data_IF_705024381338
#
_entry.id   IF_705024381338
#
_cell.length_a   1.000
_cell.length_b   1.000
_cell.length_c   1.000
_cell.angle_alpha   90.00
_cell.angle_beta   90.00
_cell.angle_gamma   90.00
#
_symmetry.space_group_name_H-M   'P 1'
#
loop_
_entity.id
_entity.type
_entity.pdbx_description
1 polymer ?
#
# COMPACT_ATOMS: atom_id res chain seq x y z
N UNK A 1 7.10 2.58 6.14
CA UNK A 1 7.44 3.00 7.39
C UNK A 1 6.39 3.61 8.66
N UNK A 2 4.97 3.51 8.25
CA UNK A 2 4.39 3.37 9.00
C UNK A 2 4.50 4.25 10.43
N UNK A 3 4.67 3.53 10.99
CA UNK A 3 5.27 3.22 13.00
C UNK A 3 6.82 4.33 12.86
N UNK A 4 7.09 5.30 12.07
CA UNK A 4 7.87 6.09 11.92
C UNK A 4 7.19 8.03 11.66
N UNK A 5 5.99 7.66 11.35
CA UNK A 5 5.65 9.22 10.99
C UNK A 5 5.31 10.47 11.82
N UNK A 6 5.50 9.86 13.00
CA UNK A 6 5.61 10.82 14.15
C UNK A 6 6.98 11.28 14.81
N UNK A 7 8.00 10.58 13.82
CA UNK A 7 9.57 10.76 14.28
C UNK A 7 10.18 11.37 13.08
N UNK A 8 11.60 12.22 13.28
CA UNK A 8 11.80 13.29 12.74
C UNK A 8 12.65 12.34 11.67
N UNK A 9 12.88 13.12 10.45
CA UNK A 9 13.66 12.83 8.96
C UNK A 9 14.60 11.70 9.31
N UNK A 10 15.84 12.25 10.35
CA UNK A 10 16.81 12.30 10.52
C UNK A 10 16.95 10.53 10.97
N UNK A 11 15.82 10.13 12.00
CA UNK A 11 15.52 8.64 12.53
C UNK A 11 15.53 8.12 11.38
N UNK A 12 14.33 8.30 10.26
CA UNK A 12 13.96 7.39 9.36
C UNK A 12 15.40 7.09 8.77
N UNK A 13 16.28 8.04 8.26
CA UNK A 13 17.60 7.63 8.04
C UNK A 13 18.43 6.85 8.88
N UNK A 14 18.86 6.80 9.92
CA UNK A 14 19.29 6.14 10.95
C UNK A 14 18.52 4.26 10.83
N UNK A 15 17.32 4.66 10.70
CA UNK A 15 16.27 2.76 10.63
C UNK A 15 16.74 2.38 9.25
N UNK A 16 17.10 3.01 8.09
CA UNK A 16 17.48 2.72 6.84
C UNK A 16 19.09 2.09 6.92
N UNK A 17 19.83 3.35 7.72
CA UNK A 17 20.98 2.73 7.70
C UNK A 17 21.58 1.27 8.36
N UNK A 18 20.19 1.30 9.71
CA UNK A 18 20.40 -0.36 9.96
C UNK A 18 19.45 -1.40 10.06
N UNK A 19 19.06 -1.01 8.84
CA UNK A 19 17.72 -2.11 8.07
C UNK A 19 18.70 -3.65 7.79
N UNK A 20 17.55 -4.24 8.42
CA UNK A 20 18.01 -5.95 8.18
C UNK A 20 17.50 -6.53 6.80
N UNK A 21 16.66 -5.95 6.45
CA UNK A 21 15.69 -6.63 5.47
C UNK A 21 16.04 -5.46 4.29
N UNK A 22 16.02 -6.31 2.84
CA UNK A 22 16.30 -5.38 1.68
C UNK A 22 14.64 -4.80 1.36
N UNK A 23 13.86 -5.02 1.54
CA UNK A 23 12.14 -4.12 1.06
C UNK A 23 11.75 -3.46 1.97
N UNK A 24 12.27 -2.17 1.99
CA UNK A 24 11.29 -0.79 2.84
C UNK A 24 10.30 -0.52 1.95
N UNK A 25 9.64 0.33 1.99
CA UNK A 25 8.36 0.90 1.81
C UNK A 25 8.49 2.33 2.66
N UNK A 26 8.67 3.50 2.55
CA UNK A 26 8.64 4.85 2.57
C UNK A 26 7.37 5.43 2.53
N UNK A 27 6.79 5.71 3.46
CA UNK A 27 5.39 6.74 3.36
C UNK A 27 5.84 8.22 3.34
N UNK A 28 5.46 8.82 2.13
CA UNK A 28 5.21 9.81 1.54
C UNK A 28 4.12 11.55 2.32
N UNK A 29 4.30 11.31 3.55
CA UNK A 29 3.61 11.87 4.22
C UNK A 29 3.78 12.80 5.48
N UNK A 30 3.61 13.54 6.17
CA UNK A 30 3.27 14.87 7.32
C UNK A 30 4.72 14.86 7.22
N UNK A 31 5.89 14.65 8.04
CA UNK A 31 6.82 15.38 8.79
C UNK A 31 7.91 14.30 7.86
N UNK A 32 7.26 13.44 7.08
CA UNK A 32 8.12 12.41 6.31
C UNK A 32 7.95 12.74 4.49
N UNK A 33 7.40 13.86 4.10
CA UNK A 33 6.76 14.24 2.98
C UNK A 33 8.20 14.07 2.23
N UNK A 34 7.89 14.13 0.75
CA UNK A 34 9.57 14.09 0.01
C UNK A 34 9.66 15.20 -0.29
N UNK A 35 11.20 15.37 -0.98
CA UNK A 35 11.44 16.30 -1.61
C UNK A 35 12.75 15.97 -2.27
N UNK A 36 13.32 16.88 -2.85
CA UNK A 36 14.28 16.39 -3.68
C UNK A 36 15.48 15.81 -2.83
N UNK A 37 16.03 16.81 -1.68
CA UNK A 37 17.15 16.58 -0.97
C UNK A 37 16.63 15.43 0.33
N UNK A 38 15.69 15.20 0.73
CA UNK A 38 15.46 13.47 1.21
C UNK A 38 15.42 12.52 0.34
N UNK A 39 15.00 12.37 -0.74
CA UNK A 39 15.37 11.66 -1.95
C UNK A 39 16.39 11.13 -2.47
N UNK A 40 17.81 12.63 -2.01
CA UNK A 40 19.17 12.17 -2.62
C UNK A 40 19.69 11.57 -1.30
N UNK A 41 19.17 12.15 -0.30
CA UNK A 41 19.84 11.19 1.29
C UNK A 41 18.92 9.71 1.02
N UNK A 42 17.79 9.73 1.09
CA UNK A 42 17.16 7.98 1.33
C UNK A 42 18.03 7.36 -0.33
N UNK A 43 18.33 7.64 -1.33
CA UNK A 43 18.79 7.10 -2.40
C UNK A 43 20.15 7.06 -2.47
N UNK A 44 21.26 7.34 -1.12
CA UNK A 44 22.64 7.33 -1.22
C UNK A 44 22.54 6.11 -0.47
N UNK A 45 21.65 6.12 0.89
CA UNK A 45 21.40 4.94 1.62
C UNK A 45 20.90 3.84 1.57
N UNK A 46 19.99 3.67 0.63
CA UNK A 46 19.37 2.69 -0.35
C UNK A 46 20.47 2.23 -1.23
N UNK A 47 21.46 2.90 -2.21
CA UNK A 47 22.66 2.41 -2.82
C UNK A 47 23.53 1.65 -1.89
N UNK A 48 24.12 2.09 -0.89
CA UNK A 48 24.85 1.38 -0.02
C UNK A 48 24.28 0.42 0.94
N UNK A 49 23.56 0.29 0.85
CA UNK A 49 22.80 -0.74 1.96
C UNK A 49 22.40 -1.99 0.93
N UNK A 50 22.19 -1.77 -0.67
CA UNK A 50 21.48 -2.59 -1.44
C UNK A 50 19.76 -2.98 -1.17
N UNK A 51 18.93 -1.60 -0.76
CA UNK A 51 17.67 -1.75 -0.49
C UNK A 51 16.61 -1.28 -1.52
N UNK A 52 15.72 -2.15 -1.50
CA UNK A 52 14.55 -1.47 -2.53
C UNK A 52 13.52 -1.03 -2.02
N UNK A 53 13.16 0.29 -2.38
CA UNK A 53 12.07 1.20 -1.75
C UNK A 53 11.04 0.95 -2.72
N UNK A 54 9.75 0.70 -2.03
CA UNK A 54 8.28 1.48 -2.54
C UNK A 54 8.34 2.62 -1.90
N UNK A 55 7.26 2.88 -2.23
CA UNK A 55 6.43 4.42 -2.07
C UNK A 55 5.13 4.15 -1.43
N UNK A 56 4.75 4.46 -0.49
CA UNK A 56 3.55 4.51 -0.35
C UNK A 56 2.94 6.33 -0.25
N UNK A 57 2.10 6.27 -1.36
CA UNK A 57 1.55 7.33 -1.48
C UNK A 57 1.09 8.35 -0.18
N UNK A 58 1.27 9.65 -0.50
CA UNK A 58 0.24 10.94 0.61
C UNK A 58 -1.35 10.24 0.24
N UNK A 59 -1.69 10.07 1.72
CA UNK A 59 -3.18 9.74 1.81
C UNK A 59 -3.89 10.62 3.14
N UNK A 60 -3.46 11.54 3.39
CA UNK A 60 -4.01 12.51 4.78
C UNK A 60 -4.82 13.83 3.60
N UNK A 61 -5.52 13.77 3.79
CA UNK A 61 -6.71 14.89 2.94
C UNK A 61 -6.57 14.83 1.02
N UNK A 62 -6.57 13.38 0.89
CA UNK A 62 -6.05 12.86 -0.56
C UNK A 62 -7.49 12.85 -0.64
N UNK A 63 -8.69 12.96 -1.79
CA UNK A 63 -9.15 11.93 -2.19
C UNK A 63 -9.58 12.41 -3.76
N UNK A 64 -9.18 11.49 -4.48
CA UNK A 64 -9.37 11.24 -6.17
C UNK A 64 -10.18 10.73 -6.39
N UNK A 65 -11.44 10.75 -5.99
CA UNK A 65 -12.84 10.74 -5.84
C UNK A 65 -13.50 11.59 -5.85
N UNK A 66 -13.07 12.94 -5.33
CA UNK A 66 -13.76 13.58 -4.83
C UNK A 66 -14.60 14.77 -6.26
N UNK A 67 -15.78 15.24 -5.99
CA UNK A 67 -16.97 15.25 -6.36
C UNK A 67 -16.40 16.95 -7.37
N UNK A 68 -15.86 17.61 -5.80
CA UNK A 68 -14.98 18.91 -6.10
C UNK A 68 -13.61 18.82 -6.56
N UNK A 69 -14.06 19.51 -8.24
CA UNK A 69 -12.96 19.70 -9.43
C UNK A 69 -11.40 20.40 -8.51
N UNK A 70 -11.44 21.46 -8.02
CA UNK A 70 -10.60 21.90 -6.93
C UNK A 70 -10.06 20.99 -6.14
N UNK A 71 -11.15 20.35 -4.97
CA UNK A 71 -10.12 19.18 -4.30
C UNK A 71 -9.52 18.20 -5.27
N UNK A 72 -9.88 17.53 -5.58
CA UNK A 72 -9.00 16.49 -6.95
C UNK A 72 -8.56 16.93 -7.64
N UNK A 73 -8.40 18.00 -8.42
CA UNK A 73 -7.23 18.57 -8.68
C UNK A 73 -5.92 18.61 -7.85
N UNK A 74 -6.06 19.20 -6.25
CA UNK A 74 -5.14 19.44 -5.34
C UNK A 74 -4.31 18.09 -5.30
N UNK A 75 -5.33 17.19 -4.86
CA UNK A 75 -5.00 15.70 -4.40
C UNK A 75 -3.78 14.88 -5.57
N UNK A 76 -4.82 15.41 -6.85
CA UNK A 76 -4.04 14.85 -8.20
C UNK A 76 -2.32 15.64 -8.30
N UNK A 77 -2.21 16.86 -8.13
CA UNK A 77 -0.69 17.41 -7.96
C UNK A 77 -0.02 17.25 -7.23
N UNK A 78 -0.66 16.35 -5.80
CA UNK A 78 0.08 16.16 -4.68
C UNK A 78 0.72 14.71 -5.28
N UNK A 79 -0.19 14.31 -5.38
CA UNK A 79 -0.07 12.71 -6.17
C UNK A 79 1.23 12.27 -7.02
N UNK A 80 0.70 13.28 -8.32
CA UNK A 80 2.25 13.61 -9.49
C UNK A 80 3.47 13.73 -8.76
N UNK A 81 3.67 15.01 -7.56
CA UNK A 81 4.77 15.05 -6.98
C UNK A 81 5.75 13.89 -6.77
N UNK A 82 4.68 13.24 -5.86
CA UNK A 82 4.97 12.47 -5.05
C UNK A 82 5.47 11.18 -6.45
N UNK A 83 4.84 10.61 -7.32
CA UNK A 83 5.74 9.81 -8.43
C UNK A 83 6.80 10.12 -8.93
N UNK A 84 6.44 11.83 -9.50
CA UNK A 84 8.08 12.65 -9.55
C UNK A 84 9.37 11.86 -8.55
N UNK A 85 8.84 12.14 -7.49
CA UNK A 85 10.13 11.90 -6.76
C UNK A 85 10.44 10.46 -6.26
N UNK A 86 9.42 9.51 -6.93
CA UNK A 86 9.44 7.79 -6.70
C UNK A 86 10.39 7.77 -7.58
N UNK A 87 9.64 8.09 -9.03
CA UNK A 87 10.93 8.12 -10.23
C UNK A 87 12.39 8.61 -9.99
N UNK A 88 12.55 9.48 -9.19
CA UNK A 88 13.86 10.17 -8.67
C UNK A 88 14.92 9.27 -7.73
N UNK A 89 14.33 8.54 -6.91
CA UNK A 89 14.36 7.90 -6.07
C UNK A 89 14.83 6.46 -6.82
N UNK A 90 14.85 6.14 -7.96
CA UNK A 90 14.58 4.74 -8.83
C UNK A 90 13.61 3.66 -7.87
N UNK A 91 12.52 4.05 -7.33
CA UNK A 91 11.53 3.32 -6.86
C UNK A 91 10.71 2.71 -7.88
N UNK A 92 10.74 1.28 -7.71
CA UNK A 92 9.89 0.61 -9.18
C UNK A 92 8.26 0.37 -8.25
N UNK A 93 8.01 0.78 -7.82
CA UNK A 93 6.96 0.54 -7.35
C UNK A 93 6.19 1.94 -5.91
N UNK A 94 4.83 2.42 -6.31
CA UNK A 94 4.01 3.53 -5.56
C UNK A 94 2.96 2.80 -5.77
N UNK A 95 2.11 2.92 -4.15
CA UNK A 95 1.20 2.42 -3.32
C UNK A 95 0.11 3.81 -3.59
N UNK A 96 -1.30 3.08 -3.91
CA UNK A 96 -2.03 4.10 -3.99
C UNK A 96 -3.46 4.16 -3.23
N UNK A 97 -4.26 4.31 -2.56
CA UNK A 97 -4.93 4.59 -2.06
C UNK A 97 -6.22 4.91 -2.71
N UNK A 98 -7.27 4.32 -3.16
CA UNK A 98 -8.81 4.77 -4.17
C UNK A 98 -9.33 5.28 -3.14
N UNK A 99 -9.98 6.37 -4.31
CA UNK A 99 -10.48 7.77 -3.23
C UNK A 99 -12.04 7.30 -2.36
N UNK A 100 -12.57 7.68 -2.03
CA UNK A 100 -13.96 8.05 -0.95
C UNK A 100 -14.92 8.09 -1.49
N UNK A 101 -16.16 6.97 -0.86
CA UNK A 101 -17.52 7.30 -0.98
C UNK A 101 -18.20 8.54 -0.27
N UNK A 102 -18.37 9.64 -1.26
CA UNK A 102 -18.96 10.78 -0.06
C UNK A 102 -20.10 10.37 0.65
N UNK A 103 -20.45 10.78 1.80
CA UNK A 103 -21.64 10.85 2.50
C UNK A 103 -22.89 11.34 2.01
N UNK A 104 -22.92 12.08 0.75
CA UNK A 104 -24.15 11.79 -0.18
C UNK A 104 -24.10 10.68 -1.39
N UNK A 105 -23.26 9.38 -0.88
CA UNK A 105 -23.04 8.61 -1.96
C UNK A 105 -24.51 8.07 -2.82
N UNK A 106 -25.76 7.88 -1.93
CA UNK A 106 -27.15 7.96 -2.82
C UNK A 106 -27.01 8.47 -3.98
N UNK A 107 -26.55 10.16 -4.24
CA UNK A 107 -26.40 11.00 -5.16
C UNK A 107 -25.25 11.02 -5.99
N UNK A 108 -24.82 10.57 -5.80
CA UNK A 108 -23.39 10.53 -6.21
C UNK A 108 -22.24 9.36 -6.70
N UNK A 109 -22.75 8.49 -6.24
CA UNK A 109 -22.26 6.83 -6.00
C UNK A 109 -21.48 7.03 -7.67
N UNK A 110 -22.23 6.82 -8.89
CA UNK A 110 -21.59 6.69 -10.43
C UNK A 110 -20.40 7.81 -10.55
N UNK A 111 -20.82 8.97 -10.32
CA UNK A 111 -20.20 10.28 -10.27
C UNK A 111 -18.63 10.18 -9.25
N UNK A 112 -18.50 9.23 -8.43
CA UNK A 112 -17.61 9.34 -7.34
C UNK A 112 -17.07 8.10 -8.08
N UNK A 113 -17.29 6.84 -8.68
CA UNK A 113 -16.65 5.80 -9.41
C UNK A 113 -16.05 6.23 -10.45
N UNK A 114 -16.85 6.83 -11.20
CA UNK A 114 -15.89 8.06 -12.13
C UNK A 114 -14.73 8.44 -12.18
N UNK A 115 -14.78 9.28 -11.18
CA UNK A 115 -13.76 10.36 -10.80
C UNK A 115 -12.73 9.77 -10.19
N UNK A 116 -13.00 8.64 -9.49
CA UNK A 116 -11.96 7.40 -9.54
C UNK A 116 -11.64 7.00 -10.23
N UNK A 117 -11.84 6.26 -11.46
CA UNK A 117 -11.25 5.41 -12.45
C UNK A 117 -10.37 6.70 -13.30
N UNK A 118 -11.12 8.33 -13.50
CA UNK A 118 -10.47 8.98 -14.35
C UNK A 118 -9.45 9.22 -13.46
N UNK A 119 -8.91 9.62 -12.32
CA UNK A 119 -8.20 10.04 -11.69
C UNK A 119 -6.99 9.26 -11.43
N UNK A 120 -7.05 7.54 -11.14
CA UNK A 120 -6.07 6.29 -11.20
C UNK A 120 -5.77 6.31 -12.96
N UNK A 121 -6.94 6.10 -13.50
CA UNK A 121 -5.65 6.38 -15.14
C UNK A 121 -4.96 7.40 -15.52
N UNK A 122 -5.30 8.88 -15.17
CA UNK A 122 -4.53 9.74 -15.02
C UNK A 122 -3.22 9.45 -14.20
N UNK A 123 -3.28 8.85 -13.04
CA UNK A 123 -2.36 8.86 -12.30
C UNK A 123 -1.25 7.81 -12.82
N UNK A 124 -1.61 6.67 -13.51
CA UNK A 124 -0.99 5.76 -14.49
C UNK A 124 -0.49 6.37 -15.53
N UNK A 125 -0.58 7.07 -16.30
CA UNK A 125 -0.28 7.51 -17.43
C UNK A 125 0.77 8.37 -17.23
N UNK A 126 0.74 9.42 -15.98
CA UNK A 126 1.78 10.05 -15.36
C UNK A 126 3.14 9.18 -14.41
N UNK A 127 2.69 8.02 -14.13
CA UNK A 127 3.96 6.88 -13.23
C UNK A 127 4.41 6.75 -14.39
N UNK A 128 3.79 5.79 -15.54
CA UNK A 128 4.82 5.43 -16.57
C UNK A 128 5.44 6.30 -17.03
N UNK A 129 5.86 7.49 -17.16
CA UNK A 129 6.40 8.51 -17.93
C UNK A 129 7.36 8.86 -16.93
N UNK A 130 7.84 8.23 -15.63
CA UNK A 130 8.87 8.04 -14.61
C UNK A 130 8.75 6.80 -14.07
N UNK A 131 8.76 5.63 -14.70
CA UNK A 131 9.30 4.34 -14.83
C UNK A 131 8.60 4.22 -13.63
N UNK A 132 7.63 4.41 -13.11
CA UNK A 132 6.53 3.80 -11.66
C UNK A 132 5.84 2.99 -12.03
N UNK A 133 5.68 2.35 -11.24
CA UNK A 133 4.62 1.04 -11.05
C UNK A 133 3.31 2.18 -10.33
N UNK A 134 2.30 1.87 -10.47
CA UNK A 134 1.31 1.92 -9.91
C UNK A 134 0.55 0.80 -9.30
N UNK A 135 0.46 0.75 -7.96
CA UNK A 135 -0.70 -0.83 -7.78
C UNK A 135 -1.62 -0.20 -6.50
N UNK A 136 -2.84 -0.05 -6.61
CA UNK A 136 -3.89 -0.08 -5.54
C UNK A 136 -4.17 -0.92 -4.04
N UNK A 137 -4.39 -0.36 -3.41
CA UNK A 137 -4.51 -0.65 -2.07
C UNK A 137 -6.04 -1.35 -1.88
N UNK A 138 -6.08 -2.44 -1.12
CA UNK A 138 -7.52 -2.28 -0.36
C UNK A 138 -7.83 -1.49 0.66
N UNK A 139 -8.85 -0.67 0.58
CA UNK A 139 -8.67 -0.12 1.67
C UNK A 139 -9.90 -0.91 2.74
N UNK A 140 -10.78 -0.26 3.74
CA UNK A 140 -11.67 -0.39 4.50
C UNK A 140 -13.20 -0.13 4.26
N UNK A 141 -13.85 -0.50 4.71
CA UNK A 141 -15.95 -0.07 4.06
C UNK A 141 -15.92 0.79 5.07
N UNK A 142 -15.74 0.74 6.44
CA UNK A 142 -15.85 1.70 7.53
C UNK A 142 -15.61 3.34 6.97
N UNK A 143 -14.14 3.26 6.41
CA UNK A 143 -13.89 4.21 5.96
C UNK A 143 -14.27 4.73 4.81
N UNK A 144 -15.24 4.67 4.01
CA UNK A 144 -15.60 5.01 3.13
C UNK A 144 -14.73 5.05 1.97
N UNK A 145 -13.57 3.67 1.49
CA UNK A 145 -12.96 3.61 0.47
C UNK A 145 -14.00 2.53 -0.47
N UNK A 146 -13.41 3.27 -1.77
CA UNK A 146 -14.20 2.85 -2.64
C UNK A 146 -13.81 1.41 -3.14
N UNK A 147 -12.79 1.02 -3.18
CA UNK A 147 -12.27 -0.27 -3.24
C UNK A 147 -11.86 -0.58 -2.08
N UNK A 148 -12.64 -1.80 -1.43
CA UNK A 148 -12.56 -2.07 -0.02
C UNK A 148 -12.68 -4.18 -0.47
N UNK A 149 -13.69 -4.06 -0.92
CA UNK A 149 -14.01 -5.77 -1.41
C UNK A 149 -14.04 -6.03 -2.42
N UNK A 150 -13.58 -7.73 -2.72
CA UNK A 150 -13.70 -8.73 -3.95
C UNK A 150 -13.82 -7.81 -5.20
N UNK A 151 -15.63 -7.98 -4.57
CA UNK A 151 -16.55 -7.35 -5.28
C UNK A 151 -16.27 -5.84 -6.38
N UNK A 152 -15.46 -4.89 -5.33
CA UNK A 152 -15.20 -3.41 -5.73
C UNK A 152 -13.88 -3.74 -6.29
N UNK A 153 -12.96 -4.68 -6.45
CA UNK A 153 -11.75 -4.62 -7.39
C UNK A 153 -12.83 -5.34 -8.91
N UNK A 154 -13.36 -6.29 -8.51
CA UNK A 154 -13.64 -7.03 -9.89
C UNK A 154 -14.69 -5.60 -10.45
N UNK A 155 -15.29 -5.01 -10.13
CA UNK A 155 -15.86 -4.02 -11.06
C UNK A 155 -14.51 -2.51 -11.57
N UNK A 156 -13.64 -3.02 -10.99
CA UNK A 156 -12.44 -1.74 -10.89
C UNK A 156 -11.80 -2.19 -11.77
N UNK A 157 -11.37 -3.74 -11.86
CA UNK A 157 -10.79 -4.01 -13.16
C UNK A 157 -11.40 -4.23 -14.41
N UNK A 158 -12.71 -4.68 -14.65
CA UNK A 158 -13.84 -4.82 -15.67
C UNK A 158 -13.82 -3.40 -15.75
N UNK A 159 -13.50 -2.45 -15.75
CA UNK A 159 -13.64 -1.03 -16.59
C UNK A 159 -12.24 -0.22 -16.55
N UNK A 160 -11.52 -0.78 -15.60
CA UNK A 160 -9.73 0.01 -15.62
C UNK A 160 -9.59 -0.05 -17.34
N UNK A 161 -10.00 -0.23 -18.23
CA UNK A 161 -9.39 -0.87 -19.49
C UNK A 161 -7.69 -1.43 -19.57
N UNK A 162 -7.05 -0.98 -20.45
CA UNK A 162 -5.69 -1.70 -20.74
C UNK A 162 -4.63 -0.87 -19.79
N UNK A 163 -5.14 -0.47 -18.98
CA UNK A 163 -3.89 -0.07 -17.97
C UNK A 163 -3.47 -1.15 -16.70
N UNK A 164 -2.61 -0.90 -16.74
CA UNK A 164 -1.78 -2.33 -16.48
C UNK A 164 -1.76 -1.38 -14.66
N UNK A 165 -2.25 -2.22 -13.37
CA UNK A 165 -2.40 -1.78 -12.09
C UNK A 165 -2.36 -2.78 -11.53
N UNK A 166 -1.23 -2.76 -10.70
CA UNK A 166 -1.68 -4.14 -10.00
C UNK A 166 -2.44 -4.04 -8.52
N UNK A 167 -2.37 -5.04 -7.61
CA UNK A 167 -3.23 -4.67 -6.46
C UNK A 167 -1.96 -4.81 -4.76
N UNK A 168 -2.15 -3.66 -4.21
CA UNK A 168 -1.21 -3.85 -3.05
C UNK A 168 -2.40 -4.82 -2.12
N UNK A 169 -2.28 -5.93 -1.45
CA UNK A 169 -2.73 -6.74 -0.68
C UNK A 169 -2.36 -6.21 1.02
N UNK A 170 -3.64 -5.30 1.04
CA UNK A 170 -3.04 -5.23 3.07
C UNK A 170 -4.39 -6.19 3.15
N UNK A 171 -3.62 -7.27 4.70
CA UNK A 171 -4.46 -7.87 5.08
C UNK A 171 -4.65 -8.38 6.03
N UNK A 172 -4.38 -6.99 6.89
CA UNK A 172 -5.49 -6.23 8.24
C UNK A 172 -6.72 -5.91 7.35
N UNK A 173 -6.29 -4.97 6.45
CA UNK A 173 -7.65 -4.35 6.14
C UNK A 173 -8.51 -5.30 5.63
N UNK A 174 -8.62 -6.32 4.67
CA UNK A 174 -8.84 -7.47 4.20
C UNK A 174 -9.57 -8.39 5.45
N UNK A 175 -8.38 -8.45 6.24
CA UNK A 175 -8.94 -8.92 7.68
C UNK A 175 -10.54 -8.40 8.57
N UNK A 176 -10.72 -7.16 8.26
CA UNK A 176 -11.72 -6.26 8.59
C UNK A 176 -13.27 -6.64 7.66
N UNK A 177 -12.82 -6.63 6.27
CA UNK A 177 -13.76 -7.28 5.62
C UNK A 177 -13.86 -8.62 5.62
N UNK A 178 -13.45 -9.73 6.07
CA UNK A 178 -13.77 -10.95 5.69
C UNK A 178 -12.92 -11.58 4.48
N UNK A 179 -12.32 -10.69 4.02
CA UNK A 179 -11.92 -11.61 2.97
C UNK A 179 -10.75 -11.60 2.10
N UNK A 180 -9.63 -12.22 3.17
CA UNK A 180 -7.92 -12.33 3.23
C UNK A 180 -7.97 -13.13 1.89
N UNK A 181 -8.83 -14.66 2.10
CA UNK A 181 -8.51 -15.79 1.51
C UNK A 181 -9.18 -15.71 0.03
N UNK A 182 -10.17 -14.76 -0.30
CA UNK A 182 -10.68 -14.53 -1.42
C UNK A 182 -10.06 -13.35 -1.95
N UNK A 183 -9.26 -12.36 -1.40
CA UNK A 183 -8.10 -11.82 -2.49
C UNK A 183 -7.43 -12.56 -3.15
N UNK A 184 -6.18 -13.43 -1.72
CA UNK A 184 -5.77 -13.71 -2.59
C UNK A 184 -5.85 -15.12 -3.38
N UNK A 185 -7.13 -16.02 -3.31
CA UNK A 185 -7.50 -16.61 -4.71
C UNK A 185 -7.77 -16.01 -5.98
N UNK A 186 -8.53 -14.81 -5.61
CA UNK A 186 -9.16 -14.00 -7.15
C UNK A 186 -8.14 -13.45 -8.05
N UNK A 187 -7.17 -12.65 -6.75
CA UNK A 187 -6.38 -11.73 -7.27
C UNK A 187 -4.97 -12.04 -7.56
N UNK A 188 -4.64 -13.93 -6.98
CA UNK A 188 -3.11 -14.05 -7.18
C UNK A 188 -2.20 -13.49 -7.92
N UNK A 189 -2.88 -13.83 -9.40
CA UNK A 189 -1.52 -12.80 -10.58
C UNK A 189 -1.71 -11.22 -10.37
N UNK A 190 -2.96 -10.64 -9.78
CA UNK A 190 -2.49 -9.28 -9.65
C UNK A 190 -1.85 -8.80 -8.48
N UNK A 191 -1.73 -9.66 -7.03
CA UNK A 191 -1.39 -8.84 -6.20
C UNK A 191 0.54 -8.75 -6.09
N UNK A 192 0.57 -7.53 -5.85
CA UNK A 192 2.04 -7.40 -6.48
C UNK A 192 3.13 -6.99 -5.07
N UNK A 193 2.30 -6.44 -4.16
CA UNK A 193 2.65 -5.83 -3.13
C UNK A 193 1.86 -6.34 -1.87
N UNK A 194 2.16 -5.95 -0.63
CA UNK A 194 1.72 -6.77 0.37
C UNK A 194 2.07 -5.59 1.33
N UNK A 195 0.83 -5.02 2.55
CA UNK A 195 1.00 -5.15 3.79
C UNK A 195 0.68 -5.68 4.58
N UNK A 196 0.90 -5.91 5.85
CA UNK A 196 1.09 -7.02 6.85
C UNK A 196 1.13 -6.40 8.12
N UNK A 197 -0.27 -6.29 9.12
CA UNK A 197 -0.36 -5.82 10.41
C UNK A 197 -1.78 -6.79 10.68
N UNK A 198 -1.75 -7.19 12.32
CA UNK A 198 -2.78 -7.59 12.43
C UNK A 198 -3.70 -6.91 13.00
N UNK A 199 -4.92 -7.01 13.38
CA UNK A 199 -6.47 -6.74 14.27
C UNK A 199 -6.88 -7.81 14.78
N UNK A 200 -8.48 -6.96 15.28
CA UNK A 200 -9.13 -8.05 15.55
C UNK A 200 -10.46 -8.46 14.81
N UNK A 201 -10.46 -8.03 13.41
CA UNK A 201 -11.66 -7.84 12.26
C UNK A 201 -12.80 -6.70 12.49
N UNK A 202 -12.37 -5.92 13.12
CA UNK A 202 -13.06 -4.72 13.49
C UNK A 202 -13.07 -2.95 13.48
N UNK A 203 -11.67 -3.42 13.30
CA UNK A 203 -11.04 -1.67 13.23
C UNK A 203 -9.51 -1.75 12.75
N UNK A 204 -9.17 -1.15 12.70
CA UNK A 204 -7.60 -0.81 11.96
C UNK A 204 -6.28 -0.52 12.55
N UNK A 205 -6.20 -1.83 13.30
CA UNK A 205 -5.64 -1.50 14.96
C UNK A 205 -4.01 -1.29 14.62
N UNK A 206 -3.54 -2.03 13.09
CA UNK A 206 -2.15 -1.68 12.81
C UNK A 206 -1.31 -3.09 13.95
N UNK A 207 -1.73 -3.83 14.70
CA UNK A 207 -1.19 -4.69 15.71
C UNK A 207 -0.25 -5.44 15.09
N UNK A 208 0.84 -5.96 15.90
CA UNK A 208 2.02 -6.77 15.97
C UNK A 208 1.01 -7.78 15.41
N UNK A 209 2.29 -8.71 13.86
CA UNK A 209 1.84 -9.74 13.75
C UNK A 209 1.68 -11.21 14.71
N UNK A 210 0.49 -11.93 15.09
CA UNK A 210 0.07 -12.59 15.61
C UNK A 210 -0.57 -12.39 17.52
N UNK A 211 -0.78 -10.62 17.25
CA UNK A 211 -1.60 -9.78 17.70
C UNK A 211 -2.93 -9.69 17.88
N UNK A 212 -3.40 -10.33 16.88
CA UNK A 212 -4.70 -10.07 16.75
C UNK A 212 -5.25 -11.48 16.27
N UNK A 213 -6.33 -11.21 15.37
CA UNK A 213 -6.84 -12.40 14.98
C UNK A 213 -6.96 -13.56 13.67
N UNK A 214 -6.12 -13.15 12.79
CA UNK A 214 -5.24 -13.30 11.24
C UNK A 214 -4.37 -14.48 11.84
N UNK A 215 -5.48 -15.38 10.93
CA UNK A 215 -4.22 -17.12 10.96
C UNK A 215 -3.25 -16.75 10.06
N UNK A 216 -2.02 -16.30 10.81
CA UNK A 216 -1.00 -15.89 10.22
C UNK A 216 -0.09 -16.86 9.04
N UNK A 217 -0.35 -18.24 9.92
CA UNK A 217 0.26 -19.77 9.01
C UNK A 217 -0.43 -19.96 7.80
N UNK A 218 -1.78 -19.89 8.24
CA UNK A 218 -2.40 -20.15 6.55
C UNK A 218 -2.16 -18.91 5.55
N UNK A 219 -1.84 -17.98 6.26
CA UNK A 219 -1.91 -16.66 5.45
C UNK A 219 -0.39 -16.49 4.48
N UNK A 220 0.45 -17.19 5.45
CA UNK A 220 1.72 -17.41 4.48
C UNK A 220 1.94 -18.98 3.92
N UNK A 221 1.43 -19.52 4.31
CA UNK A 221 0.85 -20.83 3.62
C UNK A 221 0.12 -20.62 2.10
N UNK A 222 -0.89 -19.70 1.78
CA UNK A 222 -1.78 -19.17 0.59
C UNK A 222 -0.66 -18.21 -0.10
N UNK A 223 0.22 -17.59 0.56
CA UNK A 223 1.28 -16.42 -0.52
C UNK A 223 2.34 -17.80 -1.21
N UNK A 224 2.78 -18.97 -0.53
CA UNK A 224 3.01 -19.71 -0.78
C UNK A 224 2.76 -20.51 -2.44
N UNK A 225 1.33 -20.97 -2.04
CA UNK A 225 0.43 -21.80 -2.67
C UNK A 225 0.46 -20.98 -3.88
N UNK A 226 0.10 -19.45 -3.94
CA UNK A 226 0.28 -19.15 -4.95
C UNK A 226 1.01 -18.27 -6.21
N UNK A 227 2.45 -19.09 -5.44
CA UNK A 227 4.05 -18.54 -5.87
C UNK A 227 4.00 -17.16 -5.66
N UNK A 228 3.68 -16.45 -5.04
CA UNK A 228 3.72 -14.87 -4.61
C UNK A 228 4.97 -14.43 -4.46
N UNK A 229 5.93 -13.75 -5.28
CA UNK A 229 6.75 -13.31 -5.20
C UNK A 229 7.02 -11.53 -4.87
N UNK A 230 6.24 -10.72 -4.55
CA UNK A 230 6.59 -9.58 -4.15
C UNK A 230 6.90 -9.25 -2.92
N UNK A 231 6.68 -8.34 -2.72
CA UNK A 231 7.09 -7.47 -1.08
C UNK A 231 6.27 -8.15 0.23
N UNK A 232 6.83 -8.70 0.76
CA UNK A 232 5.86 -8.44 2.63
C UNK A 232 6.47 -7.50 3.95
N UNK A 233 5.51 -6.92 3.34
CA UNK A 233 5.87 -4.70 4.55
C UNK A 233 5.23 -4.90 5.48
N UNK A 234 5.70 -5.36 6.61
CA UNK A 234 5.05 -5.06 7.38
C UNK A 234 4.91 -3.57 8.23
N UNK A 235 3.55 -3.14 8.23
CA UNK A 235 2.64 -2.29 8.49
C UNK A 235 2.86 -1.73 10.29
N UNK A 236 2.87 -2.85 10.84
CA UNK A 236 2.63 -2.72 12.54
C UNK A 236 3.48 -1.25 12.67
N UNK A 237 2.36 -0.46 13.82
CA UNK A 237 3.08 0.37 14.45
C UNK A 237 3.32 0.73 16.00
N UNK A 238 3.43 -0.87 16.45
CA UNK A 238 4.26 -1.30 17.27
C UNK A 238 4.92 -2.89 17.50
N UNK A 239 5.81 -3.08 17.88
CA UNK A 239 6.66 -4.17 17.91
C UNK A 239 6.95 -4.54 16.48
N UNK A 240 7.54 -3.34 16.09
CA UNK A 240 7.84 -3.56 14.12
C UNK A 240 8.55 -5.35 14.23
N UNK A 241 9.67 -4.81 15.12
CA UNK A 241 10.81 -6.06 15.35
C UNK A 241 10.48 -7.32 15.76
N UNK A 242 9.83 -7.68 16.58
CA UNK A 242 8.87 -8.67 16.91
C UNK A 242 8.07 -8.77 15.96
N UNK A 243 7.28 -8.45 14.92
CA UNK A 243 6.33 -8.65 13.65
C UNK A 243 7.40 -9.04 12.84
N UNK A 244 8.21 -8.84 12.55
CA UNK A 244 9.15 -9.21 11.43
C UNK A 244 9.90 -10.34 11.86
N UNK A 245 10.42 -10.78 12.95
CA UNK A 245 10.74 -11.62 13.44
C UNK A 245 9.74 -13.09 13.54
N UNK A 246 8.47 -12.82 13.91
CA UNK A 246 7.58 -13.74 13.79
C UNK A 246 7.14 -13.72 12.19
N UNK A 247 7.27 -12.83 11.43
CA UNK A 247 6.96 -13.35 9.94
C UNK A 247 8.24 -14.28 9.63
N UNK A 248 9.04 -13.94 9.83
CA UNK A 248 10.28 -14.52 9.22
C UNK A 248 10.64 -16.47 9.88
N UNK A 249 10.35 -16.32 11.52
CA UNK A 249 9.65 -17.75 11.84
C UNK A 249 8.59 -18.77 10.89
N UNK A 250 7.46 -17.77 10.25
CA UNK A 250 6.12 -18.51 9.87
C UNK A 250 6.26 -19.01 8.47
N UNK A 251 7.74 -18.10 7.78
CA UNK A 251 7.96 -18.43 6.45
C UNK A 251 8.82 -19.77 6.39
N UNK A 252 10.04 -19.57 7.50
CA UNK A 252 10.60 -20.90 8.01
C UNK A 252 9.68 -22.55 8.02
N UNK A 253 8.99 -22.10 8.64
CA UNK A 253 7.97 -23.29 9.35
C UNK A 253 7.14 -23.76 8.71
N UNK A 254 6.31 -22.92 8.03
CA UNK A 254 5.73 -23.41 6.46
C UNK A 254 6.54 -24.02 5.79
N UNK A 255 7.69 -23.50 5.31
CA UNK A 255 8.83 -24.15 4.33
C UNK A 255 9.19 -25.33 4.35
N UNK A 256 9.00 -25.64 5.99
CA UNK A 256 9.60 -27.21 6.34
C UNK A 256 8.42 -28.43 6.08
N UNK A 257 7.19 -27.59 5.88
CA UNK A 257 6.46 -28.83 5.75
C UNK A 257 5.71 -29.54 4.41
N UNK A 258 7.13 -29.56 3.18
CA UNK A 258 6.52 -29.26 1.99
C UNK A 258 8.02 -30.48 1.42
#
# INVERSE_FOLDING_TARGET
MLYCLSRSFSKVLSILEEARFKNVEIVDEGLHSLNEERVDAIRKIAYDRDLEISIHSPFINVDIASVSYQKRRASLRRLKKSILLSGKLDSPLWVLHSGLRNNSSYLFSDVNWEMNLRSIRELAEFSKMHGVRVTVENGISNLHFLLSKVEDFNRFYDNLGDYEIGLTLDVGHANIEGEIFRFLKEYAGKIVHTHLHDNHGISDEHLGIGDGNINWRRVIQTFKEINYKGSLIVESVRDVGGSLSRLVRLIRETSILN
#
